data_IF_220676372943
#
_entry.id   IF_220676372943
#
_cell.length_a   1.000
_cell.length_b   1.000
_cell.length_c   1.000
_cell.angle_alpha   90.00
_cell.angle_beta   90.00
_cell.angle_gamma   90.00
#
_symmetry.space_group_name_H-M   'P 1'
#
loop_
_entity.id
_entity.type
_entity.pdbx_description
1 polymer ?
#
# COMPACT_ATOMS: atom_id res chain seq x y z
N UNK A 1 -3.89 26.66 -4.07
CA UNK A 1 -3.80 25.46 -4.70
C UNK A 1 -3.52 24.33 -3.56
N UNK A 2 -3.10 24.43 -2.46
CA UNK A 2 -3.02 23.65 -1.20
C UNK A 2 -4.36 23.14 -0.95
N UNK A 3 -5.29 23.94 -0.90
CA UNK A 3 -6.84 24.01 -0.05
C UNK A 3 -7.85 22.98 -1.01
N UNK A 4 -6.84 23.28 -2.22
CA UNK A 4 -8.27 22.68 -3.45
C UNK A 4 -7.50 21.15 -3.40
N UNK A 5 -5.90 21.04 -3.79
CA UNK A 5 -5.68 19.59 -3.31
C UNK A 5 -5.90 18.74 -1.94
N UNK A 6 -6.05 19.54 -0.80
CA UNK A 6 -6.57 18.65 0.36
C UNK A 6 -7.79 18.15 0.50
N UNK A 7 -8.92 19.28 -0.07
CA UNK A 7 -10.18 18.89 -0.84
C UNK A 7 -10.30 17.68 -1.78
N UNK A 8 -9.51 17.28 -2.42
CA UNK A 8 -10.14 16.31 -3.71
C UNK A 8 -9.41 14.98 -3.10
N UNK A 9 -8.24 15.37 -2.02
CA UNK A 9 -7.83 14.41 -1.76
C UNK A 9 -8.57 13.35 -0.31
N UNK A 10 -9.58 14.33 0.70
CA UNK A 10 -10.80 14.54 1.16
C UNK A 10 -11.87 13.66 0.75
N UNK A 11 -12.44 14.43 -0.53
CA UNK A 11 -13.09 13.57 -1.15
C UNK A 11 -13.06 12.56 -1.90
N UNK A 12 -12.13 12.43 -2.18
CA UNK A 12 -11.31 10.72 -3.55
C UNK A 12 -11.29 9.69 -2.19
N UNK A 13 -10.56 10.17 -0.69
CA UNK A 13 -10.83 9.44 0.60
C UNK A 13 -12.15 8.90 0.95
N UNK A 14 -12.91 9.72 1.01
CA UNK A 14 -14.49 9.27 1.94
C UNK A 14 -15.12 8.79 0.58
N UNK A 15 -15.57 9.66 -0.42
CA UNK A 15 -15.84 8.98 -1.93
C UNK A 15 -15.59 7.52 -2.06
N UNK A 16 -14.15 6.96 -1.81
CA UNK A 16 -13.80 5.96 -1.78
C UNK A 16 -14.44 4.89 -0.79
N UNK A 17 -14.35 5.23 0.42
CA UNK A 17 -14.85 4.58 2.17
C UNK A 17 -16.57 4.34 1.59
N UNK A 18 -17.11 5.38 0.77
CA UNK A 18 -18.31 5.46 0.67
C UNK A 18 -18.47 4.15 -0.57
N UNK A 19 -17.91 4.10 -1.22
CA UNK A 19 -18.04 3.07 -2.19
C UNK A 19 -17.70 1.97 -1.78
N UNK A 20 -16.86 1.52 -1.13
CA UNK A 20 -16.25 0.64 -0.09
C UNK A 20 -17.55 -0.05 0.65
N UNK A 21 -17.92 0.79 1.41
CA UNK A 21 -19.19 0.37 2.38
C UNK A 21 -20.56 0.41 1.78
N UNK A 22 -20.66 0.76 0.53
CA UNK A 22 -22.02 0.45 -0.16
C UNK A 22 -22.06 -0.72 -1.16
N UNK A 23 -20.60 -1.46 -1.36
CA UNK A 23 -20.85 -2.35 -2.28
C UNK A 23 -21.40 -3.92 -2.00
N UNK A 24 -21.55 -4.45 -3.12
CA UNK A 24 -22.59 -5.44 -3.19
C UNK A 24 -21.82 -7.02 -2.72
N UNK A 25 -21.34 -7.51 -1.88
CA UNK A 25 -20.71 -8.82 -1.59
C UNK A 25 -21.12 -9.77 -2.16
N UNK A 26 -20.36 -10.29 -2.76
CA UNK A 26 -20.37 -11.42 -3.55
C UNK A 26 -20.19 -12.86 -2.93
N UNK A 27 -21.84 -13.13 -2.84
CA UNK A 27 -21.93 -14.23 -1.61
C UNK A 27 -21.19 -15.73 -2.08
N UNK A 28 -20.70 -15.49 -3.23
CA UNK A 28 -20.30 -17.42 -3.81
C UNK A 28 -18.53 -16.77 -4.49
N UNK A 29 -17.61 -17.89 -3.50
CA UNK A 29 -16.62 -18.10 -3.71
C UNK A 29 -15.79 -18.55 -5.49
N UNK A 30 -15.31 -18.08 -6.23
CA UNK A 30 -15.27 -18.45 -7.69
C UNK A 30 -14.46 -19.74 -7.62
N UNK A 31 -14.68 -20.29 -8.69
CA UNK A 31 -13.64 -21.41 -9.33
C UNK A 31 -12.22 -21.60 -9.33
N UNK A 32 -12.11 -20.16 -9.54
CA UNK A 32 -10.67 -19.44 -9.19
C UNK A 32 -9.64 -20.08 -8.85
N UNK A 33 -9.80 -20.43 -7.40
CA UNK A 33 -9.25 -20.45 -6.53
C UNK A 33 -7.96 -21.55 -6.68
N UNK A 34 -7.95 -22.42 -7.80
CA UNK A 34 -7.44 -23.53 -8.57
C UNK A 34 -6.31 -23.17 -9.25
N UNK A 35 -6.10 -21.80 -9.73
CA UNK A 35 -5.03 -21.32 -10.40
C UNK A 35 -4.35 -20.22 -9.34
N UNK A 36 -4.69 -19.96 -8.43
CA UNK A 36 -3.79 -19.23 -7.53
C UNK A 36 -2.35 -20.00 -7.05
N UNK A 37 -2.19 -21.21 -6.78
CA UNK A 37 -0.79 -21.44 -6.77
C UNK A 37 0.03 -21.55 -7.72
N UNK A 38 -0.28 -22.01 -8.94
CA UNK A 38 0.31 -21.65 -10.48
C UNK A 38 0.90 -19.80 -10.50
N UNK A 39 0.30 -19.56 -10.45
CA UNK A 39 -0.36 -17.57 -10.31
C UNK A 39 1.13 -17.02 -9.98
N UNK A 40 0.70 -17.78 -8.30
CA UNK A 40 1.72 -17.08 -7.18
C UNK A 40 3.49 -17.67 -7.43
N UNK A 41 3.45 -18.93 -7.89
CA UNK A 41 4.85 -19.29 -7.93
C UNK A 41 5.88 -18.81 -9.47
N UNK A 42 4.62 -18.61 -10.28
CA UNK A 42 4.93 -17.63 -11.55
C UNK A 42 5.38 -16.53 -11.94
N UNK A 43 4.73 -15.56 -10.82
CA UNK A 43 4.80 -13.90 -10.25
C UNK A 43 6.06 -13.98 -9.44
N UNK A 44 5.73 -14.68 -8.15
CA UNK A 44 7.11 -14.72 -7.60
C UNK A 44 8.30 -15.03 -7.55
N UNK A 45 8.52 -16.35 -8.81
CA UNK A 45 9.55 -16.95 -9.58
C UNK A 45 9.88 -15.30 -10.04
N UNK A 46 9.08 -14.97 -10.93
CA UNK A 46 9.78 -14.32 -12.17
C UNK A 46 10.30 -12.54 -11.18
N UNK A 47 9.48 -12.36 -9.68
CA UNK A 47 10.07 -11.47 -8.77
C UNK A 47 11.27 -11.43 -8.28
N UNK A 48 11.30 -12.87 -8.14
CA UNK A 48 12.53 -13.33 -7.30
C UNK A 48 13.91 -13.72 -8.80
N UNK A 49 13.73 -14.01 -9.06
CA UNK A 49 14.77 -14.46 -10.47
C UNK A 49 15.05 -13.25 -11.00
N UNK A 50 13.98 -12.48 -12.07
CA UNK A 50 13.64 -11.23 -12.65
C UNK A 50 14.54 -10.10 -11.73
N UNK A 51 13.99 -9.44 -10.74
CA UNK A 51 14.01 -8.70 -10.01
C UNK A 51 15.73 -8.88 -9.08
N UNK A 52 16.07 -10.04 -8.64
CA UNK A 52 17.62 -10.32 -8.69
C UNK A 52 18.45 -9.59 -10.02
N UNK A 53 18.49 -10.44 -10.70
CA UNK A 53 19.10 -10.29 -12.37
C UNK A 53 19.06 -9.00 -12.46
N UNK A 54 18.26 -8.72 -12.34
CA UNK A 54 18.08 -7.12 -12.87
C UNK A 54 18.91 -6.08 -11.90
N UNK A 55 18.50 -6.13 -10.58
CA UNK A 55 19.80 -5.16 -9.49
C UNK A 55 21.18 -5.76 -9.79
N UNK A 56 21.28 -7.28 -10.35
CA UNK A 56 22.60 -7.55 -10.39
C UNK A 56 23.09 -7.46 -11.30
N UNK A 57 22.75 -6.26 -12.78
CA UNK A 57 22.87 -5.81 -13.86
C UNK A 57 23.34 -4.54 -13.90
N UNK A 58 21.85 -3.98 -13.16
CA UNK A 58 21.52 -2.33 -13.28
C UNK A 58 22.50 -1.77 -11.71
N UNK A 59 22.76 -2.40 -10.69
CA UNK A 59 22.79 -2.14 -9.53
C UNK A 59 23.69 -2.81 -8.49
N UNK A 60 24.41 -3.70 -8.98
CA UNK A 60 25.71 -4.10 -8.81
C UNK A 60 26.13 -4.06 -7.27
N UNK A 61 26.03 -2.19 -7.06
CA UNK A 61 26.61 -2.01 -5.50
C UNK A 61 25.60 -1.90 -4.51
N UNK A 62 24.15 -2.13 -4.61
CA UNK A 62 23.41 -1.87 -3.81
C UNK A 62 22.33 -2.94 -3.75
N UNK A 63 23.31 -4.01 -2.91
CA UNK A 63 22.60 -5.56 -2.43
C UNK A 63 21.10 -5.32 -1.95
N UNK A 64 20.75 -4.47 -1.09
CA UNK A 64 19.60 -4.18 -0.61
C UNK A 64 18.38 -4.10 -1.53
N UNK A 65 18.63 -3.92 -3.01
CA UNK A 65 17.54 -3.71 -4.00
C UNK A 65 17.44 -5.29 -3.94
N UNK A 66 18.09 -6.09 -4.61
CA UNK A 66 18.08 -7.41 -4.71
C UNK A 66 17.24 -8.58 -3.25
N UNK A 67 17.68 -7.80 -2.34
CA UNK A 67 17.27 -8.24 -0.84
C UNK A 67 16.03 -7.83 -0.50
N UNK A 68 15.63 -6.83 -1.25
CA UNK A 68 14.14 -6.16 -0.94
C UNK A 68 12.64 -7.40 -1.96
N UNK A 69 13.32 -7.49 -3.55
CA UNK A 69 12.56 -8.04 -4.21
C UNK A 69 12.80 -9.76 -3.74
N UNK A 70 13.68 -10.20 -3.39
CA UNK A 70 13.72 -11.64 -2.48
C UNK A 70 12.68 -11.66 -1.52
N UNK A 71 12.72 -10.58 -0.26
CA UNK A 71 11.73 -10.71 0.28
C UNK A 71 10.17 -10.28 -0.09
N UNK A 72 10.06 -9.53 -0.41
CA UNK A 72 8.76 -9.33 -1.68
C UNK A 72 8.57 -10.86 -2.58
N UNK A 73 9.11 -11.50 -3.46
CA UNK A 73 8.46 -12.56 -3.70
C UNK A 73 8.23 -13.52 -2.65
N UNK A 74 9.04 -13.70 -1.82
CA UNK A 74 9.00 -14.38 -0.40
C UNK A 74 7.39 -14.39 -0.17
N UNK A 75 6.97 -13.04 0.13
CA UNK A 75 6.15 -12.64 0.58
C UNK A 75 4.55 -13.37 -0.25
N UNK A 76 5.20 -13.23 -1.94
CA UNK A 76 4.10 -14.00 -2.53
C UNK A 76 3.70 -15.24 -2.65
N UNK A 77 5.10 -15.72 -2.06
CA UNK A 77 5.14 -17.23 -2.37
C UNK A 77 5.09 -17.84 -0.85
N UNK A 78 4.76 -17.77 0.21
CA UNK A 78 4.66 -18.09 1.00
C UNK A 78 3.45 -18.83 1.53
N UNK A 79 2.58 -18.16 1.29
CA UNK A 79 1.29 -18.72 1.24
C UNK A 79 0.70 -19.96 0.74
N UNK A 80 1.99 -20.07 -0.51
CA UNK A 80 1.67 -20.80 -1.83
C UNK A 80 2.72 -22.15 -1.15
N UNK A 81 3.78 -21.83 -0.68
CA UNK A 81 5.11 -22.72 -0.27
C UNK A 81 4.46 -23.57 0.98
N UNK A 82 4.07 -23.03 1.89
CA UNK A 82 3.40 -23.03 3.15
C UNK A 82 1.92 -23.24 3.77
N UNK A 83 1.31 -24.23 2.71
CA UNK A 83 0.02 -24.24 3.06
C UNK A 83 -0.99 -24.66 4.53
N UNK A 84 -1.49 -24.05 5.16
CA UNK A 84 -1.69 -24.47 6.50
C UNK A 84 -0.86 -24.77 7.71
N UNK A 85 0.42 -25.10 6.97
CA UNK A 85 1.18 -24.89 8.63
C UNK A 85 1.91 -23.33 8.41
N UNK A 86 1.84 -22.55 8.06
CA UNK A 86 2.76 -21.30 7.99
C UNK A 86 1.77 -20.25 9.04
N UNK A 87 0.80 -20.24 9.41
CA UNK A 87 0.42 -19.34 10.20
C UNK A 87 1.28 -18.70 11.41
N UNK A 88 1.78 -20.15 12.25
CA UNK A 88 2.82 -19.75 13.36
C UNK A 88 4.23 -19.76 12.98
N UNK A 89 4.84 -20.12 11.56
CA UNK A 89 5.94 -20.02 11.30
C UNK A 89 6.56 -18.78 11.45
N UNK A 90 7.99 -19.09 12.05
CA UNK A 90 9.08 -17.88 12.56
C UNK A 90 8.95 -17.38 11.55
N UNK A 91 9.35 -17.83 9.82
CA UNK A 91 10.04 -17.50 8.68
C UNK A 91 8.53 -16.28 8.52
N UNK A 92 7.13 -16.85 8.22
CA UNK A 92 6.37 -15.79 7.93
C UNK A 92 6.49 -14.71 8.58
N UNK A 93 6.80 -14.71 9.69
CA UNK A 93 6.99 -13.30 10.70
C UNK A 93 8.35 -12.36 10.58
N UNK A 94 9.18 -13.22 10.29
CA UNK A 94 10.83 -12.60 9.57
C UNK A 94 10.86 -12.26 8.15
N UNK A 95 9.74 -13.15 7.24
CA UNK A 95 8.76 -12.32 6.39
C UNK A 95 8.24 -10.80 5.88
N UNK A 96 7.31 -10.77 7.01
CA UNK A 96 6.45 -9.41 7.65
C UNK A 96 7.58 -8.22 8.17
N UNK A 97 8.06 -8.73 8.96
CA UNK A 97 9.61 -7.65 9.86
C UNK A 97 10.73 -7.18 9.01
N UNK A 98 11.04 -8.24 8.01
CA UNK A 98 12.04 -7.69 6.99
C UNK A 98 11.72 -6.56 6.24
N UNK A 99 10.33 -7.11 5.44
CA UNK A 99 10.21 -5.63 4.69
C UNK A 99 9.91 -4.20 5.39
N UNK A 100 9.11 -3.80 6.43
CA UNK A 100 9.50 -2.49 7.04
C UNK A 100 10.87 -1.49 7.22
N UNK A 101 11.84 -3.14 7.92
CA UNK A 101 13.35 -2.88 8.17
C UNK A 101 14.18 -2.92 7.17
N UNK A 102 14.40 -2.98 5.91
CA UNK A 102 14.68 -2.86 4.59
C UNK A 102 14.32 -1.97 3.76
N UNK A 103 12.86 -1.52 3.74
CA UNK A 103 12.38 -0.21 3.17
C UNK A 103 13.15 1.41 4.22
N UNK A 104 12.90 0.94 5.30
CA UNK A 104 13.11 2.13 6.60
C UNK A 104 14.50 1.76 6.23
N UNK A 105 15.55 1.07 5.88
CA UNK A 105 16.84 0.98 5.64
C UNK A 105 17.41 1.81 4.20
N UNK A 106 16.75 1.28 3.62
CA UNK A 106 16.73 1.68 1.62
C UNK A 106 16.73 3.26 1.84
N UNK A 107 15.28 3.92 2.48
CA UNK A 107 14.94 4.94 2.85
C UNK A 107 16.07 5.76 3.12
N UNK A 108 16.80 5.70 4.69
CA UNK A 108 17.57 6.03 5.06
C UNK A 108 19.10 6.53 4.84
N UNK A 109 19.00 5.51 3.86
CA UNK A 109 20.36 5.35 3.29
C UNK A 109 20.52 6.13 2.15
N UNK A 110 19.67 5.92 1.10
CA UNK A 110 19.59 6.36 0.08
C UNK A 110 18.54 7.90 -0.34
N UNK A 111 18.13 8.09 0.37
CA UNK A 111 16.91 9.02 0.57
C UNK A 111 16.74 9.92 1.33
N UNK A 112 18.13 9.94 2.22
CA UNK A 112 18.82 11.35 3.78
C UNK A 112 18.20 12.50 3.27
N UNK A 113 18.71 12.75 2.29
CA UNK A 113 18.96 14.08 1.57
C UNK A 113 17.40 14.91 1.45
N UNK A 114 16.47 13.98 0.85
CA UNK A 114 15.51 14.33 0.10
C UNK A 114 14.43 14.56 1.85
N UNK A 115 14.48 13.51 2.99
CA UNK A 115 14.15 13.29 3.91
C UNK A 115 14.51 14.76 4.86
N UNK A 116 15.45 14.82 5.11
CA UNK A 116 15.99 15.69 5.70
C UNK A 116 15.81 17.57 4.87
N UNK A 117 15.43 17.81 3.45
CA UNK A 117 14.76 18.99 2.83
C UNK A 117 13.49 18.88 3.14
N UNK A 118 12.54 17.85 3.32
CA UNK A 118 10.86 17.96 3.65
C UNK A 118 10.90 18.12 4.89
N UNK A 119 11.80 17.66 5.52
CA UNK A 119 11.60 18.28 7.76
C UNK A 119 11.68 19.63 7.49
N UNK A 120 12.79 20.17 7.19
CA UNK A 120 13.11 21.78 6.80
C UNK A 120 11.63 22.29 6.44
N UNK A 121 11.05 22.17 5.89
CA UNK A 121 9.64 23.00 5.27
C UNK A 121 8.61 22.17 5.59
N UNK A 122 7.71 23.19 5.92
CA UNK A 122 6.31 23.06 6.80
C UNK A 122 5.56 22.37 5.81
N UNK A 123 5.03 23.33 4.80
CA UNK A 123 4.15 23.00 3.69
C UNK A 123 4.02 21.47 3.33
N UNK A 124 5.25 21.02 2.42
CA UNK A 124 5.26 19.44 2.38
C UNK A 124 5.15 18.41 3.44
N UNK A 125 6.01 18.22 4.61
CA UNK A 125 5.74 17.69 5.45
C UNK A 125 4.38 17.53 6.25
N UNK A 126 3.68 18.64 5.82
CA UNK A 126 1.85 18.50 6.67
C UNK A 126 1.48 17.89 5.49
N UNK A 127 1.30 18.09 4.22
CA UNK A 127 0.94 17.36 3.02
C UNK A 127 1.21 16.47 3.26
N UNK A 128 2.77 15.52 3.35
CA UNK A 128 2.79 13.82 3.28
C UNK A 128 2.41 13.40 4.63
N UNK A 129 2.24 14.14 5.66
CA UNK A 129 1.94 13.92 7.47
C UNK A 129 0.05 13.01 6.68
N UNK A 130 -0.32 14.40 6.33
CA UNK A 130 -1.84 14.27 5.80
C UNK A 130 -2.44 13.18 4.91
N UNK A 131 -2.08 12.98 3.77
CA UNK A 131 -1.96 12.10 2.63
C UNK A 131 -1.88 10.65 3.34
N UNK A 132 -0.63 10.71 4.03
CA UNK A 132 -0.32 9.16 5.19
C UNK A 132 -1.80 8.64 5.61
N UNK A 133 -2.13 9.78 7.25
CA UNK A 133 -3.04 9.49 7.77
C UNK A 133 -4.04 9.29 6.84
N UNK A 134 -4.65 10.02 6.10
CA UNK A 134 -5.99 9.92 5.10
C UNK A 134 -5.81 8.00 4.38
N UNK A 135 -4.10 7.65 3.96
CA UNK A 135 -4.47 6.60 3.25
C UNK A 135 -3.97 5.52 4.02
N UNK A 136 -3.74 5.47 5.65
CA UNK A 136 -4.08 4.96 6.46
C UNK A 136 -5.79 4.58 6.78
N UNK A 137 -6.28 5.52 6.66
CA UNK A 137 -7.74 5.18 7.22
C UNK A 137 -8.19 4.77 6.07
N UNK A 138 -8.35 5.39 4.92
CA UNK A 138 -8.86 4.67 3.82
C UNK A 138 -8.33 3.25 3.94
N UNK A 139 -7.22 2.62 4.06
CA UNK A 139 -6.92 1.09 4.09
C UNK A 139 -7.76 0.42 4.81
N UNK A 140 -7.90 1.36 6.15
CA UNK A 140 -8.45 0.47 7.30
C UNK A 140 -10.17 -0.25 7.20
N UNK A 141 -10.44 0.81 6.68
CA UNK A 141 -12.08 0.79 6.00
C UNK A 141 -12.29 -0.35 4.41
N UNK A 142 -11.06 0.22 3.64
CA UNK A 142 -10.67 -1.00 2.63
C UNK A 142 -10.19 -2.09 2.73
N UNK A 143 -9.96 -2.77 3.59
CA UNK A 143 -9.26 -3.94 3.90
C UNK A 143 -10.29 -4.13 5.15
N UNK A 144 -11.59 -3.75 5.26
CA UNK A 144 -12.16 -4.58 6.07
C UNK A 144 -11.79 -4.41 7.28
N UNK A 145 -11.06 -3.94 7.98
CA UNK A 145 -10.78 -3.62 9.28
C UNK A 145 -11.55 -3.02 10.02
N UNK A 146 -12.07 -1.50 9.48
CA UNK A 146 -13.01 -0.85 10.33
C UNK A 146 -14.10 -0.69 9.32
N UNK A 147 -15.32 -0.83 9.40
CA UNK A 147 -17.07 -1.08 9.13
C UNK A 147 -17.71 -0.36 9.53
N UNK A 148 -18.46 0.64 9.08
CA UNK A 148 -19.81 1.93 9.35
C UNK A 148 -21.27 0.55 9.10
N UNK A 149 -21.04 -0.84 8.60
CA UNK A 149 -22.15 -1.45 8.10
C UNK A 149 -22.27 -2.73 8.86
N UNK A 150 -22.74 -2.60 10.59
CA UNK A 150 -22.58 -3.92 11.15
C UNK A 150 -23.40 -4.97 10.92
N UNK A 151 -23.12 -6.25 10.93
CA UNK A 151 -23.75 -7.47 10.11
C UNK A 151 -24.92 -7.16 10.80
N UNK A 152 -26.30 -7.74 10.19
CA UNK A 152 -27.61 -7.42 10.61
C UNK A 152 -27.87 -9.11 10.48
N UNK A 153 -27.48 -10.09 10.33
CA UNK A 153 -27.45 -11.25 10.68
C UNK A 153 -27.80 -12.03 11.96
N UNK A 154 -28.34 -13.24 11.89
CA UNK A 154 -28.86 -14.20 13.03
C UNK A 154 -27.49 -13.89 13.51
N UNK A 155 -27.41 -14.06 15.37
CA UNK A 155 -26.38 -13.65 16.36
C UNK A 155 -25.22 -12.85 16.30
N UNK A 156 -25.89 -11.11 15.29
CA UNK A 156 -25.23 -9.94 15.24
C UNK A 156 -24.86 -9.85 16.98
N UNK A 157 -24.12 -9.24 17.14
CA UNK A 157 -23.86 -8.73 18.78
C UNK A 157 -24.73 -7.82 19.37
N UNK A 158 -25.53 -8.06 20.40
CA UNK A 158 -26.55 -7.15 20.97
C UNK A 158 -25.73 -6.06 21.91
N UNK A 159 -24.62 -6.61 22.47
CA UNK A 159 -23.89 -5.11 23.32
C UNK A 159 -22.55 -4.55 22.58
N UNK A 160 -22.14 -4.00 23.22
CA UNK A 160 -20.91 -3.24 22.96
C UNK A 160 -19.59 -3.87 23.75
N UNK A 161 -18.63 -4.61 22.92
CA UNK A 161 -17.67 -5.00 23.55
C UNK A 161 -16.02 -5.04 22.67
N UNK A 162 -15.33 -5.25 23.87
CA UNK A 162 -13.80 -4.65 23.04
C UNK A 162 -12.85 -6.06 23.77
N UNK A 163 -12.49 -7.16 22.62
CA UNK A 163 -11.74 -8.40 23.02
C UNK A 163 -10.46 -8.32 22.23
N UNK A 164 -9.89 -8.86 22.97
CA UNK A 164 -8.70 -9.46 22.10
C UNK A 164 -9.08 -10.49 21.36
N UNK A 165 -8.09 -10.76 19.98
CA UNK A 165 -8.69 -11.42 19.12
C UNK A 165 -7.17 -12.08 18.16
N UNK A 166 -7.35 -13.03 17.73
CA UNK A 166 -6.12 -13.72 16.69
C UNK A 166 -6.29 -13.83 15.49
N UNK A 167 -5.65 -12.23 14.43
CA UNK A 167 -5.92 -12.82 12.91
C UNK A 167 -4.87 -13.05 12.21
N UNK A 168 -4.87 -13.82 11.81
CA UNK A 168 -4.35 -14.83 10.40
C UNK A 168 -3.61 -13.64 9.25
N UNK A 169 -3.36 -12.06 9.17
CA UNK A 169 -3.42 -11.90 8.26
C UNK A 169 -2.58 -10.24 9.25
N UNK A 170 -1.14 -10.02 8.37
CA UNK A 170 -0.50 -10.47 6.83
C UNK A 170 0.31 -11.86 7.32
N UNK A 171 0.11 -12.77 6.09
CA UNK A 171 0.90 -14.23 6.43
C UNK A 171 1.20 -14.95 7.31
N UNK A 172 1.03 -14.67 8.56
CA UNK A 172 0.66 -15.24 10.01
C UNK A 172 -0.31 -14.59 10.51
N UNK A 173 -0.28 -15.78 12.29
CA UNK A 173 -1.28 -14.89 13.02
C UNK A 173 -0.87 -13.74 13.85
N UNK A 174 -1.47 -13.00 14.17
CA UNK A 174 -1.07 -11.50 14.62
C UNK A 174 -1.95 -11.63 16.57
N UNK A 175 -1.82 -10.90 16.91
CA UNK A 175 -2.60 -10.26 18.09
C UNK A 175 -3.16 -9.13 17.61
N UNK A 176 -4.37 -9.00 17.71
CA UNK A 176 -5.66 -8.07 17.55
C UNK A 176 -6.90 -7.31 18.38
N UNK A 177 -6.97 -6.37 18.29
CA UNK A 177 -8.07 -5.89 19.34
C UNK A 177 -9.11 -5.26 18.57
N UNK A 178 -10.25 -6.54 18.44
CA UNK A 178 -11.75 -6.43 18.33
C UNK A 178 -12.79 -5.53 19.01
N UNK A 179 -13.70 -4.81 18.50
CA UNK A 179 -14.33 -3.81 18.96
C UNK A 179 -15.75 -3.97 17.75
N UNK A 180 -16.93 -3.77 18.75
CA UNK A 180 -18.07 -3.84 18.30
C UNK A 180 -18.98 -2.32 19.00
N UNK A 181 -19.21 -1.49 18.46
CA UNK A 181 -20.29 -0.22 19.18
C UNK A 181 -21.96 -0.78 18.57
N UNK A 182 -22.84 -1.08 19.51
CA UNK A 182 -24.16 -1.04 18.65
C UNK A 182 -24.64 0.47 18.36
N UNK A 183 -24.20 1.53 19.38
CA UNK A 183 -24.42 2.66 19.72
C UNK A 183 -24.68 3.56 18.60
N UNK A 184 -22.71 3.23 17.92
CA UNK A 184 -22.68 4.26 16.50
C UNK A 184 -22.19 2.55 16.00
N UNK A 185 -22.81 2.85 14.30
CA UNK A 185 -22.47 1.54 14.17
C UNK A 185 -21.27 1.12 13.55
N UNK A 186 -20.72 0.59 14.09
CA UNK A 186 -18.83 1.12 14.10
C UNK A 186 -18.69 -0.15 14.82
N UNK A 187 -17.96 -1.08 13.81
CA UNK A 187 -17.26 -2.34 14.29
C UNK A 187 -15.64 -2.41 13.41
N UNK A 188 -15.08 -3.07 13.84
CA UNK A 188 -13.33 -3.36 13.31
C UNK A 188 -12.83 -4.20 14.07
N UNK A 189 -11.51 -4.38 14.07
CA UNK A 189 -10.55 -4.60 14.47
C UNK A 189 -9.36 -4.24 14.06
N UNK A 190 -8.29 -4.33 14.88
CA UNK A 190 -6.71 -3.76 14.78
C UNK A 190 -5.88 -4.86 14.89
N UNK A 191 -5.16 -5.26 13.61
CA UNK A 191 -4.19 -6.83 14.28
C UNK A 191 -2.72 -5.83 14.15
N UNK A 192 -1.14 -6.10 14.87
CA UNK A 192 -0.45 -5.96 14.70
C UNK A 192 0.00 -5.63 13.32
N UNK A 193 0.18 -6.93 12.49
CA UNK A 193 -0.52 -6.67 11.26
C UNK A 193 -0.77 -5.93 9.92
N UNK A 194 -1.96 -5.78 10.10
CA UNK A 194 -2.59 -4.68 9.67
C UNK A 194 -1.61 -3.05 10.04
N UNK A 195 -1.69 -2.81 11.06
CA UNK A 195 -0.72 -1.31 11.29
C UNK A 195 0.60 -1.42 10.93
N UNK A 196 1.22 -2.88 10.65
CA UNK A 196 2.34 -2.69 9.70
C UNK A 196 2.72 -2.61 8.32
N UNK A 197 0.95 -2.82 7.94
CA UNK A 197 0.77 -3.28 6.04
C UNK A 197 0.64 -1.21 5.89
N UNK A 198 -0.34 -0.87 7.00
CA UNK A 198 -0.87 0.87 6.88
C UNK A 198 0.32 1.53 7.18
N UNK A 199 1.29 1.32 7.93
CA UNK A 199 2.23 1.95 8.31
C UNK A 199 3.42 2.51 6.86
N UNK A 200 3.81 0.99 6.62
CA UNK A 200 4.35 0.38 4.83
C UNK A 200 3.77 1.53 3.71
N UNK A 201 2.17 1.36 3.45
CA UNK A 201 1.79 2.07 2.61
C UNK A 201 1.73 3.23 2.64
N UNK A 202 0.56 3.74 3.75
CA UNK A 202 0.73 4.84 4.50
C UNK A 202 1.86 6.35 4.76
N UNK A 203 3.10 5.66 4.99
CA UNK A 203 4.10 6.37 4.96
C UNK A 203 4.82 6.52 3.86
N UNK A 204 4.84 4.83 2.55
CA UNK A 204 5.66 5.36 1.83
C UNK A 204 4.21 6.79 0.80
N UNK A 205 3.25 6.41 1.23
CA UNK A 205 2.48 7.17 0.45
C UNK A 205 2.46 8.53 0.55
N UNK A 206 2.76 9.10 1.59
CA UNK A 206 2.79 10.41 2.36
C UNK A 206 4.38 11.04 2.15
N UNK A 207 5.27 10.16 2.27
CA UNK A 207 6.61 10.15 1.89
C UNK A 207 6.55 11.35 0.23
N UNK A 208 6.16 10.30 -0.98
CA UNK A 208 5.69 10.32 -2.25
C UNK A 208 5.11 11.99 -1.82
N UNK A 209 3.83 12.42 -1.39
CA UNK A 209 2.89 13.24 -1.33
C UNK A 209 3.89 14.53 -1.16
N UNK A 210 4.53 14.22 -0.22
CA UNK A 210 5.45 15.24 0.80
C UNK A 210 6.58 16.22 -0.97
N UNK A 211 7.18 14.44 -1.13
CA UNK A 211 8.19 14.85 -2.67
C UNK A 211 7.41 15.58 -3.45
N UNK A 212 6.75 15.37 -4.02
CA UNK A 212 5.65 15.92 -5.05
C UNK A 212 5.83 17.50 -4.70
N UNK A 213 4.65 17.63 -3.18
CA UNK A 213 4.22 18.77 -3.26
C UNK A 213 5.58 20.01 -2.56
N UNK A 214 6.80 19.31 -2.41
CA UNK A 214 8.32 20.22 -2.27
C UNK A 214 8.88 20.29 -3.56
N UNK A 215 8.16 19.93 -4.97
CA UNK A 215 9.21 19.81 -6.31
C UNK A 215 8.15 21.34 -6.71
N UNK A 216 6.44 21.05 -6.80
CA UNK A 216 5.69 21.56 -6.83
C UNK A 216 5.96 23.50 -6.16
N UNK A 217 6.27 23.49 -5.02
CA UNK A 217 6.43 24.57 -3.80
C UNK A 217 7.92 25.25 -4.82
N UNK A 218 8.88 24.60 -5.17
CA UNK A 218 10.32 24.79 -5.69
C UNK A 218 10.42 25.53 -7.40
N UNK A 219 9.28 24.97 -7.85
CA UNK A 219 9.20 25.32 -9.09
C UNK A 219 8.82 26.83 -9.85
N UNK A 220 9.45 27.99 -9.61
CA UNK A 220 9.63 28.94 -9.91
C UNK A 220 9.54 28.85 -11.79
N UNK A 221 8.68 28.85 -12.32
CA UNK A 221 8.52 28.93 -14.15
C UNK A 221 9.50 27.88 -15.19
N UNK A 222 9.64 27.01 -14.88
CA UNK A 222 10.31 26.03 -15.60
C UNK A 222 9.16 25.61 -16.99
N UNK A 223 9.48 25.89 -17.79
CA UNK A 223 8.63 25.74 -19.36
C UNK A 223 7.46 24.08 -19.39
N UNK A 224 6.70 24.44 -19.67
CA UNK A 224 5.61 22.94 -19.79
C UNK A 224 6.34 21.97 -20.67
N UNK A 225 6.43 21.02 -20.48
CA UNK A 225 6.83 19.91 -20.51
C UNK A 225 7.08 18.68 -19.46
N UNK A 226 6.53 17.63 -19.55
CA UNK A 226 4.79 17.44 -19.09
C UNK A 226 4.71 17.29 -17.94
N UNK A 227 3.50 17.74 -17.25
CA UNK A 227 2.91 17.56 -16.29
C UNK A 227 2.12 16.30 -16.20
N UNK A 228 2.29 15.37 -17.14
CA UNK A 228 1.65 14.28 -16.89
C UNK A 228 2.80 12.95 -15.86
N UNK A 229 4.17 13.19 -16.11
CA UNK A 229 4.64 12.56 -14.95
C UNK A 229 4.78 12.60 -13.81
N UNK A 230 4.55 13.93 -13.15
CA UNK A 230 3.95 14.10 -11.39
C UNK A 230 2.73 13.08 -11.23
N UNK A 231 1.90 13.54 -12.09
CA UNK A 231 0.60 13.07 -12.38
C UNK A 231 0.42 11.56 -12.15
N UNK A 232 0.85 10.83 -13.09
CA UNK A 232 1.14 9.23 -13.02
C UNK A 232 2.30 9.16 -12.00
N UNK A 233 3.07 9.43 -11.45
CA UNK A 233 3.74 9.16 -10.13
C UNK A 233 3.01 9.21 -9.40
N UNK A 234 2.15 10.36 -8.95
CA UNK A 234 0.95 10.44 -7.61
C UNK A 234 -0.13 10.06 -7.71
N UNK A 235 -0.84 9.51 -9.02
CA UNK A 235 -1.66 8.54 -9.41
C UNK A 235 -1.41 7.27 -9.05
N UNK A 236 -0.24 7.06 -9.38
CA UNK A 236 0.28 5.61 -9.58
C UNK A 236 0.94 5.05 -8.29
N UNK A 237 1.28 5.91 -7.56
CA UNK A 237 1.34 5.82 -5.90
C UNK A 237 0.83 5.65 -5.37
N UNK A 238 -0.98 5.77 -5.68
CA UNK A 238 -2.40 5.29 -5.10
C UNK A 238 -2.93 4.53 -5.11
N UNK A 239 -2.27 3.46 -6.37
CA UNK A 239 -2.68 2.25 -6.68
C UNK A 239 -2.12 1.43 -6.56
N UNK A 240 -3.35 1.35 -4.59
CA UNK A 240 -2.53 0.33 -3.77
C UNK A 240 -3.50 -0.68 -4.47
N UNK A 241 -3.43 -2.27 -3.09
CA UNK A 241 -4.23 -3.42 -3.00
C UNK A 241 -5.57 -2.76 -2.56
N UNK A 242 -5.72 -1.78 -2.01
CA UNK A 242 -6.25 -0.90 -0.94
C UNK A 242 -7.17 -0.42 -2.34
N UNK A 243 -7.04 0.08 -2.77
CA UNK A 243 -7.90 0.66 -4.36
C UNK A 243 -9.13 -0.46 -4.82
N UNK A 244 -9.04 -1.38 -4.72
CA UNK A 244 -9.69 -2.55 -5.04
C UNK A 244 -11.30 -3.05 -5.27
N UNK A 245 -11.41 -2.83 -3.86
CA UNK A 245 -12.59 -2.73 -3.18
C UNK A 245 -13.33 -1.17 -4.05
N UNK A 246 -12.80 -0.10 -3.84
CA UNK A 246 -13.98 0.90 -4.74
C UNK A 246 -13.57 0.76 -6.23
N UNK A 247 -12.81 -0.31 -6.73
CA UNK A 247 -12.79 -0.21 -8.05
C UNK A 247 -13.84 -1.09 -8.56
N UNK A 248 -14.06 -2.09 -7.77
CA UNK A 248 -14.89 -3.38 -7.89
C UNK A 248 -16.49 -2.61 -7.75
N UNK A 249 -16.77 -1.89 -6.46
CA UNK A 249 -17.97 -0.83 -6.39
C UNK A 249 -18.29 -0.01 -7.82
N UNK A 250 -16.95 0.09 -8.64
CA UNK A 250 -17.63 1.11 -10.07
C UNK A 250 -17.51 0.03 -10.97
N UNK A 251 -16.93 -1.14 -10.72
CA UNK A 251 -17.21 -2.10 -11.85
C UNK A 251 -18.63 -3.07 -11.75
N UNK A 252 -18.73 -3.10 -10.57
CA UNK A 252 -19.91 -3.89 -10.45
C UNK A 252 -21.32 -3.13 -10.92
N UNK A 253 -20.86 -2.18 -11.11
CA UNK A 253 -22.56 -0.83 -11.45
C UNK A 253 -22.23 -0.98 -13.15
N UNK A 254 -21.19 -1.06 -13.69
CA UNK A 254 -20.85 -1.51 -14.90
C UNK A 254 -21.20 -2.91 -15.83
N UNK A 255 -20.87 -3.70 -15.07
CA UNK A 255 -20.33 -5.27 -15.48
C UNK A 255 -21.77 -5.90 -14.83
N UNK A 256 -22.15 -5.85 -13.13
CA UNK A 256 -23.06 -6.45 -12.57
C UNK A 256 -22.05 -7.56 -11.89
N UNK A 257 -22.69 -8.91 -11.47
CA UNK A 257 -22.57 -9.70 -10.46
C UNK A 257 -21.08 -10.40 -11.56
N UNK A 258 -21.17 -10.10 -12.65
CA UNK A 258 -19.76 -11.00 -13.08
C UNK A 258 -18.54 -10.37 -13.07
N UNK A 259 -18.12 -9.06 -12.24
CA UNK A 259 -17.07 -9.06 -11.25
C UNK A 259 -16.69 -9.47 -10.08
N UNK A 260 -17.96 -10.74 -9.73
CA UNK A 260 -17.54 -11.59 -8.45
C UNK A 260 -16.47 -11.83 -8.07
N UNK A 261 -15.84 -12.38 -9.24
CA UNK A 261 -14.22 -13.28 -9.30
C UNK A 261 -12.99 -12.13 -8.92
N UNK A 262 -13.25 -11.16 -9.56
CA UNK A 262 -12.14 -9.79 -9.18
C UNK A 262 -12.28 -9.64 -7.59
N UNK A 263 -13.56 -9.02 -6.78
CA UNK A 263 -13.50 -8.86 -6.09
C UNK A 263 -12.72 -10.11 -4.84
N UNK A 264 -12.95 -11.26 -4.99
CA UNK A 264 -12.34 -12.34 -4.30
C UNK A 264 -10.79 -12.21 -4.06
N UNK A 265 -10.21 -11.86 -5.09
CA UNK A 265 -8.93 -11.89 -5.83
C UNK A 265 -8.15 -10.87 -5.10
N UNK A 266 -8.99 -10.08 -4.78
CA UNK A 266 -8.42 -8.93 -4.40
C UNK A 266 -8.64 -8.51 -2.25
N UNK A 267 -10.03 -9.12 -1.75
CA UNK A 267 -10.60 -9.15 -0.84
C UNK A 267 -9.11 -9.90 0.27
N UNK A 268 -8.91 -11.10 -0.22
CA UNK A 268 -7.90 -11.86 0.47
C UNK A 268 -5.93 -11.10 0.13
N UNK A 269 -5.81 -10.86 1.45
CA UNK A 269 -4.93 -9.92 1.15
C UNK A 269 -3.23 -11.38 0.77
N UNK A 270 -3.61 -12.23 1.26
CA UNK A 270 -2.90 -13.28 0.90
C UNK A 270 -3.15 -14.18 -0.21
N UNK A 271 -4.26 -13.66 -1.39
CA UNK A 271 -3.96 -14.16 -2.59
C UNK A 271 -2.79 -13.76 -3.96
N UNK A 272 -2.79 -14.24 -4.84
CA UNK A 272 -1.64 -13.53 -5.35
C UNK A 272 -1.77 -12.50 -6.05
N UNK A 273 -2.99 -12.21 -6.51
CA UNK A 273 -3.11 -10.83 -6.99
C UNK A 273 -2.80 -9.68 -6.16
N UNK A 274 -3.53 -9.46 -4.85
CA UNK A 274 -3.33 -8.82 -4.05
C UNK A 274 -1.69 -8.53 -3.37
N UNK A 275 -0.92 -9.70 -2.92
CA UNK A 275 0.37 -9.59 -2.66
C UNK A 275 1.16 -9.45 -3.95
N UNK A 276 0.85 -9.42 -5.09
CA UNK A 276 1.63 -8.76 -6.72
C UNK A 276 0.97 -7.30 -6.36
N UNK A 277 0.11 -6.67 -6.64
CA UNK A 277 -0.32 -5.43 -6.50
C UNK A 277 0.98 -4.69 -5.14
N UNK A 278 0.52 -5.46 -3.86
CA UNK A 278 1.52 -4.55 -2.75
C UNK A 278 2.77 -4.88 -3.07
N UNK A 279 3.68 -5.48 -3.37
CA UNK A 279 4.99 -5.76 -3.91
C UNK A 279 5.21 -4.65 -4.81
N UNK A 280 4.39 -4.74 -5.88
CA UNK A 280 4.32 -3.59 -7.05
C UNK A 280 4.02 -2.02 -6.15
N UNK A 281 3.33 -2.03 -5.98
CA UNK A 281 2.75 -0.29 -5.00
C UNK A 281 4.52 -0.35 -4.29
N UNK A 282 5.42 -1.04 -3.51
CA UNK A 282 5.98 -0.97 -2.29
C UNK A 282 7.34 -0.81 -3.15
N UNK A 283 7.28 -1.47 -4.44
CA UNK A 283 8.90 -0.77 -5.07
C UNK A 283 8.58 0.20 -6.31
N UNK A 284 7.36 0.59 -6.50
CA UNK A 284 6.68 1.63 -7.43
C UNK A 284 7.09 3.11 -6.40
N UNK A 285 6.97 2.78 -5.12
CA UNK A 285 6.45 3.75 -4.26
C UNK A 285 7.85 4.13 -3.82
N UNK A 286 8.67 3.30 -3.41
CA UNK A 286 10.32 3.28 -2.87
C UNK A 286 11.07 3.78 -4.03
N UNK A 287 11.11 3.01 -5.62
CA UNK A 287 11.61 3.56 -6.43
C UNK A 287 10.94 5.27 -7.06
N UNK A 288 10.47 5.61 -6.63
CA UNK A 288 9.71 7.42 -6.52
C UNK A 288 10.61 7.92 -5.77
N UNK A 289 10.88 7.52 -4.60
CA UNK A 289 11.44 8.69 -3.35
C UNK A 289 13.01 8.05 -3.61
N UNK A 290 13.50 7.33 -4.17
CA UNK A 290 15.07 7.10 -4.29
C UNK A 290 15.50 7.92 -5.54
N UNK A 291 14.38 8.02 -6.36
CA UNK A 291 14.58 8.46 -7.84
C UNK A 291 14.50 10.11 -7.68
N UNK A 292 13.63 10.94 -6.52
CA UNK A 292 13.27 12.24 -6.57
C UNK A 292 15.12 12.75 -5.75
N UNK A 293 16.19 11.69 -5.37
CA UNK A 293 17.59 12.12 -4.30
C UNK A 293 18.04 12.31 -5.69
N UNK A 294 18.19 11.41 -7.09
CA UNK A 294 18.66 11.95 -8.24
C UNK A 294 18.47 13.06 -8.67
N UNK A 295 17.55 13.48 -8.93
CA UNK A 295 17.43 14.80 -9.41
C UNK A 295 17.40 15.89 -8.86
N UNK A 296 17.77 15.66 -7.58
CA UNK A 296 18.25 17.01 -6.51
C UNK A 296 19.81 17.00 -6.65
N UNK A 297 20.80 15.82 -6.92
CA UNK A 297 22.04 16.10 -6.95
C UNK A 297 22.45 16.93 -8.28
N UNK A 298 21.97 16.72 -9.34
CA UNK A 298 21.83 17.71 -10.89
C UNK A 298 21.67 18.64 -10.38
N UNK A 299 21.26 19.14 -9.84
CA UNK A 299 20.73 20.70 -9.69
C UNK A 299 22.03 21.72 -9.07
N UNK A 300 22.21 20.72 -7.66
CA UNK A 300 22.60 21.47 -6.49
C UNK A 300 24.64 21.48 -7.58
N UNK A 301 24.84 20.47 -8.47
CA UNK A 301 26.22 20.70 -8.80
C UNK A 301 26.10 21.83 -10.30
N UNK A 302 25.19 22.26 -10.26
CA UNK A 302 25.04 23.40 -11.83
C UNK A 302 25.28 24.58 -10.92
N UNK A 303 26.88 24.86 -10.63
CA UNK A 303 26.97 26.20 -10.18
C UNK A 303 27.08 26.77 -12.10
N UNK A 304 26.56 27.94 -12.22
CA UNK A 304 26.83 28.53 -13.83
C UNK A 304 27.96 29.18 -13.81
N UNK A 305 28.88 28.98 -14.88
CA UNK A 305 30.39 29.76 -14.97
C UNK A 305 29.69 31.06 -14.69
N UNK A 306 30.62 31.97 -14.06
CA UNK A 306 30.22 33.52 -14.03
C UNK A 306 30.60 33.93 -15.05
N UNK A 307 30.00 34.57 -16.13
CA UNK A 307 30.29 35.62 -16.86
C UNK A 307 29.94 37.21 -16.61
#
# INVERSE_FOLDING_TARGET
AGVLLTASAVTAVFGGIGLVETQIVGQTAPQLIAIYPVLSLFIGGLLAVGGFLLVLTKYPTKPQYALLCMVLAGWILYPTVMPGQGYYNPLGYLLVLSLPAIIAYIVWTDARGVLQSIRLQTTPKLVGIVAGLLMCVFFAFSAGTMSIKPDSGLNAPTSAFIIPYNVASPLVVWPAVEWYFPSIPFTGYLSVGSFLLMAILGGLTGLNAAIVTQQWSGSESVSATPLFSGSLAASGATACCCCAPAFYGALSVLFGTAVTPVYWSFMIPSSPVGSTFFAASVLLLLWSIVRATGASAGDACAVAPSE
#
